data_IF_637720533466
#
_entry.id   IF_637720533466
#
_cell.length_a   1.000
_cell.length_b   1.000
_cell.length_c   1.000
_cell.angle_alpha   90.00
_cell.angle_beta   90.00
_cell.angle_gamma   90.00
#
_symmetry.space_group_name_H-M   'P 1'
#
loop_
_entity.id
_entity.type
_entity.pdbx_description
1 polymer ?
#
# COMPACT_ATOMS: atom_id res chain seq x y z
N UNK A 1 -9.41 -10.13 -11.81
CA UNK A 1 -8.28 -11.06 -11.97
C UNK A 1 -6.63 -10.41 -11.27
N UNK A 2 -6.31 -10.71 -10.22
CA UNK A 2 -5.46 -9.87 -9.50
C UNK A 2 -4.01 -10.57 -10.60
N UNK A 3 -3.17 -9.91 -10.67
CA UNK A 3 -2.44 -10.57 -10.66
C UNK A 3 -1.15 -10.89 -9.73
N UNK A 4 -1.19 -12.40 -9.80
CA UNK A 4 0.39 -13.11 -8.70
C UNK A 4 1.24 -12.21 -8.20
N UNK A 5 1.34 -11.65 -7.18
CA UNK A 5 2.35 -11.20 -6.48
C UNK A 5 3.18 -12.04 -6.83
N UNK A 6 4.32 -11.83 -7.19
CA UNK A 6 5.49 -12.18 -7.68
C UNK A 6 6.28 -12.49 -6.29
N UNK A 7 6.61 -13.40 -5.42
CA UNK A 7 7.35 -14.03 -4.55
C UNK A 7 8.97 -14.02 -4.90
N UNK A 8 9.51 -13.17 -4.28
CA UNK A 8 11.06 -12.64 -4.67
C UNK A 8 11.73 -13.81 -4.63
N UNK A 9 12.48 -14.31 -5.87
CA UNK A 9 12.85 -15.46 -5.81
C UNK A 9 13.65 -16.08 -5.12
N UNK A 10 14.28 -15.58 -4.04
CA UNK A 10 15.51 -16.31 -3.18
C UNK A 10 14.99 -15.66 -2.12
N UNK A 11 13.63 -16.30 -1.18
CA UNK A 11 13.10 -16.03 0.27
C UNK A 11 14.21 -17.45 1.10
N UNK A 12 14.62 -17.03 2.04
CA UNK A 12 15.26 -18.13 2.87
C UNK A 12 15.22 -17.97 3.91
N UNK A 13 15.35 -19.40 4.74
CA UNK A 13 15.01 -18.81 6.62
C UNK A 13 16.32 -18.11 6.83
N UNK A 14 15.60 -16.99 8.32
CA UNK A 14 16.63 -16.60 8.55
C UNK A 14 17.23 -16.96 9.61
N UNK A 15 16.96 -18.07 9.98
CA UNK A 15 18.28 -19.21 11.35
C UNK A 15 18.96 -19.81 10.33
N UNK A 16 18.73 -20.30 9.59
CA UNK A 16 19.68 -21.60 8.96
C UNK A 16 19.95 -21.28 7.40
N UNK A 17 19.07 -20.37 6.79
CA UNK A 17 19.62 -20.09 5.13
C UNK A 17 19.20 -20.99 4.35
N UNK A 18 18.36 -21.44 4.73
CA UNK A 18 17.24 -22.81 3.77
C UNK A 18 16.52 -22.02 3.20
N UNK A 19 16.27 -22.82 1.84
CA UNK A 19 15.08 -21.75 0.87
C UNK A 19 13.75 -22.29 1.44
N UNK A 20 12.72 -20.96 1.68
CA UNK A 20 11.51 -21.54 1.79
C UNK A 20 10.72 -21.40 1.15
N UNK A 21 9.71 -22.12 1.02
CA UNK A 21 8.48 -22.02 0.27
C UNK A 21 7.20 -21.54 1.05
N UNK A 22 7.03 -19.91 0.92
CA UNK A 22 6.04 -19.16 1.47
C UNK A 22 4.77 -19.29 1.40
N UNK A 23 4.40 -20.38 0.95
CA UNK A 23 2.88 -21.38 0.62
C UNK A 23 2.95 -22.65 1.16
N UNK A 24 4.02 -22.90 1.92
CA UNK A 24 4.00 -23.93 3.05
C UNK A 24 3.07 -23.46 4.44
N UNK A 25 2.77 -24.46 4.55
CA UNK A 25 1.77 -24.49 6.15
C UNK A 25 3.25 -24.07 7.55
N UNK A 26 4.37 -24.94 7.37
CA UNK A 26 5.19 -24.87 8.30
C UNK A 26 5.95 -24.00 8.33
N UNK A 27 5.82 -22.95 7.47
CA UNK A 27 6.81 -21.86 7.03
C UNK A 27 5.72 -20.35 8.13
N UNK A 28 7.32 -20.29 8.84
CA UNK A 28 6.59 -19.24 10.04
C UNK A 28 7.18 -17.86 9.27
N UNK A 29 6.58 -16.87 9.69
CA UNK A 29 6.77 -15.60 9.53
C UNK A 29 6.54 -14.74 11.02
N UNK A 30 7.68 -13.93 11.28
CA UNK A 30 7.78 -12.96 12.60
C UNK A 30 7.80 -11.47 12.04
N UNK A 31 6.70 -10.56 12.59
CA UNK A 31 6.50 -9.32 12.04
C UNK A 31 7.33 -8.59 13.67
N UNK A 32 8.08 -7.63 13.25
CA UNK A 32 8.66 -6.54 14.85
C UNK A 32 7.87 -5.39 14.22
N UNK A 33 7.81 -4.58 13.77
CA UNK A 33 7.67 -3.29 13.30
C UNK A 33 5.71 -3.28 12.57
N UNK A 34 4.94 -3.06 14.20
CA UNK A 34 3.46 -2.85 13.06
C UNK A 34 3.13 -1.35 13.12
N UNK A 35 2.88 -0.58 12.32
CA UNK A 35 2.35 0.92 12.39
C UNK A 35 1.22 1.24 11.66
N UNK A 36 0.35 1.83 12.58
CA UNK A 36 -0.97 2.67 12.15
C UNK A 36 -0.96 3.57 11.06
N UNK A 37 -1.20 3.21 10.06
CA UNK A 37 -1.25 4.22 8.87
C UNK A 37 -2.72 4.70 8.09
N UNK A 38 -2.77 5.66 8.20
CA UNK A 38 -4.23 6.84 8.31
C UNK A 38 -4.45 7.51 9.08
N UNK A 39 -3.14 7.50 10.71
CA UNK A 39 -3.66 9.42 11.33
C UNK A 39 -4.06 10.56 10.45
N UNK A 40 -4.18 10.52 9.36
CA UNK A 40 -4.21 11.93 8.76
C UNK A 40 -5.29 13.10 9.25
N UNK A 41 -5.06 13.01 11.03
CA UNK A 41 -6.15 13.79 11.67
C UNK A 41 -7.42 13.71 11.28
N UNK A 42 -7.95 14.47 12.33
CA UNK A 42 -9.85 14.70 12.04
C UNK A 42 -9.83 15.24 10.19
N UNK A 43 -9.99 14.44 9.66
CA UNK A 43 -10.99 14.58 8.00
C UNK A 43 -12.08 15.15 8.04
N UNK A 44 -12.55 16.06 7.60
CA UNK A 44 -14.00 16.98 7.33
C UNK A 44 -14.28 16.62 6.47
N UNK A 45 -15.43 16.13 6.04
CA UNK A 45 -16.26 16.00 5.27
C UNK A 45 -16.66 17.42 4.44
N UNK A 46 -17.36 17.79 3.27
CA UNK A 46 -18.21 19.12 2.70
C UNK A 46 -19.65 20.03 3.83
N UNK A 47 -19.75 18.75 4.76
CA UNK A 47 -20.75 18.98 5.96
C UNK A 47 -20.13 19.42 7.07
N UNK A 48 -18.95 19.71 7.30
CA UNK A 48 -18.36 19.68 8.47
C UNK A 48 -18.43 18.55 9.43
N UNK A 49 -18.55 17.38 9.27
CA UNK A 49 -19.16 16.08 9.93
C UNK A 49 -17.22 15.47 10.00
N UNK A 50 -17.09 14.74 11.01
CA UNK A 50 -15.73 14.52 11.23
C UNK A 50 -15.82 12.90 10.95
N UNK A 51 -15.10 12.47 9.67
CA UNK A 51 -15.07 11.08 8.91
C UNK A 51 -14.23 10.49 9.71
N UNK A 52 -14.21 9.62 10.65
CA UNK A 52 -13.27 8.28 11.26
C UNK A 52 -12.81 8.02 9.59
N UNK A 53 -11.56 8.17 9.15
CA UNK A 53 -10.62 7.25 8.53
C UNK A 53 -10.03 6.22 9.61
N UNK A 54 -10.55 5.34 8.35
CA UNK A 54 -10.34 3.55 9.04
C UNK A 54 -9.02 3.66 8.41
N UNK A 55 -8.25 3.40 9.82
CA UNK A 55 -6.35 3.25 9.53
C UNK A 55 -6.28 1.92 9.56
N UNK A 56 -5.29 1.64 8.67
CA UNK A 56 -4.71 0.06 8.71
C UNK A 56 -3.35 0.17 9.99
N UNK A 57 -3.62 -1.33 10.24
CA UNK A 57 -1.95 -1.84 10.98
C UNK A 57 -1.04 -2.37 9.80
N UNK A 58 -0.19 -1.55 9.43
CA UNK A 58 0.77 -1.89 8.36
C UNK A 58 2.12 -2.74 9.02
N UNK A 59 2.47 -3.91 8.70
CA UNK A 59 3.96 -4.83 9.31
C UNK A 59 4.68 -3.99 8.62
N UNK A 60 5.86 -3.09 8.55
CA UNK A 60 7.36 -2.65 7.98
C UNK A 60 8.05 -3.67 7.97
N UNK A 61 8.37 -4.50 8.99
CA UNK A 61 9.53 -5.89 8.63
C UNK A 61 8.91 -6.71 9.03
N UNK A 62 9.25 -8.07 8.41
CA UNK A 62 9.12 -9.16 8.23
C UNK A 62 9.97 -10.22 7.50
N UNK A 63 10.61 -11.21 9.19
CA UNK A 63 11.70 -12.70 8.77
C UNK A 63 10.91 -13.79 8.68
N UNK A 64 11.23 -14.56 7.85
CA UNK A 64 10.35 -15.95 7.43
C UNK A 64 11.30 -17.23 8.16
N UNK A 65 10.73 -17.74 8.49
CA UNK A 65 12.17 -19.20 9.12
C UNK A 65 10.98 -20.23 8.83
N UNK A 66 11.61 -21.72 9.04
CA UNK A 66 11.35 -22.53 8.69
C UNK A 66 10.27 -23.19 9.62
N UNK A 67 10.08 -23.23 11.00
CA UNK A 67 8.85 -23.51 11.76
C UNK A 67 9.47 -22.43 12.76
N UNK A 68 8.71 -22.76 13.60
CA UNK A 68 8.78 -21.25 14.81
C UNK A 68 9.88 -22.26 15.96
N UNK A 69 10.37 -22.93 16.29
CA UNK A 69 11.48 -22.95 16.77
C UNK A 69 12.72 -22.45 16.05
N UNK A 70 13.16 -22.30 14.98
CA UNK A 70 13.79 -21.77 14.43
C UNK A 70 13.68 -19.74 14.61
N UNK A 71 12.75 -19.45 14.31
CA UNK A 71 12.37 -18.47 15.16
C UNK A 71 12.18 -17.81 16.97
N UNK A 72 12.05 -18.85 17.25
CA UNK A 72 12.57 -18.77 19.14
C UNK A 72 14.00 -18.88 19.04
N UNK A 73 14.66 -19.58 18.74
CA UNK A 73 16.00 -19.55 18.55
C UNK A 73 17.18 -18.21 18.38
N UNK A 74 16.51 -17.83 17.21
CA UNK A 74 17.18 -16.70 16.64
C UNK A 74 16.21 -15.12 17.26
N UNK A 75 15.48 -15.67 18.01
CA UNK A 75 14.87 -14.07 18.85
C UNK A 75 15.30 -14.38 20.45
N UNK A 76 16.17 -15.81 20.49
CA UNK A 76 17.11 -15.85 21.92
C UNK A 76 18.28 -15.62 22.16
N UNK A 77 19.03 -15.89 20.95
CA UNK A 77 20.53 -15.56 20.79
C UNK A 77 20.53 -13.21 20.66
N UNK A 78 19.00 -12.73 20.57
CA UNK A 78 19.22 -11.73 20.41
C UNK A 78 18.99 -10.90 18.79
N UNK A 79 18.67 -11.28 18.03
CA UNK A 79 18.38 -11.44 16.63
C UNK A 79 17.07 -10.70 17.02
N UNK A 80 16.62 -9.64 15.97
CA UNK A 80 17.57 -9.05 14.62
C UNK A 80 17.99 -7.93 15.11
N UNK A 81 19.38 -7.45 15.14
CA UNK A 81 20.00 -6.08 15.17
C UNK A 81 19.08 -5.39 14.29
N UNK A 82 18.96 -4.04 14.68
CA UNK A 82 17.72 -3.45 14.01
C UNK A 82 18.11 -3.05 12.33
N UNK A 83 19.75 -3.51 11.72
CA UNK A 83 19.92 -3.58 10.34
C UNK A 83 19.44 -4.94 9.57
N UNK A 84 18.96 -5.72 10.38
CA UNK A 84 19.13 -7.17 9.88
C UNK A 84 17.22 -7.35 9.37
N UNK A 85 16.39 -6.40 9.59
CA UNK A 85 15.35 -6.36 9.12
C UNK A 85 15.47 -6.35 7.73
N UNK A 86 14.36 -6.87 6.75
CA UNK A 86 14.21 -6.47 5.19
C UNK A 86 13.02 -5.46 6.18
N UNK A 87 12.93 -4.11 5.60
CA UNK A 87 11.88 -2.95 4.93
C UNK A 87 10.99 -3.89 3.92
N UNK A 88 9.76 -3.87 4.10
CA UNK A 88 8.91 -3.91 3.31
C UNK A 88 8.82 -2.70 2.62
N UNK A 89 9.12 -2.29 1.56
CA UNK A 89 9.18 -1.38 0.35
C UNK A 89 7.88 -0.98 0.53
N UNK A 90 7.39 0.54 0.94
CA UNK A 90 6.33 1.12 1.04
C UNK A 90 5.41 1.26 -0.36
N UNK A 91 4.17 1.05 0.05
CA UNK A 91 3.23 0.56 -1.29
C UNK A 91 3.84 1.97 -1.93
N UNK A 92 3.53 1.90 -3.72
CA UNK A 92 3.82 2.91 -4.07
C UNK A 92 3.07 3.79 -4.22
N UNK A 93 3.25 5.05 -3.77
CA UNK A 93 2.70 6.30 -3.53
C UNK A 93 1.51 6.09 -4.64
N UNK A 94 0.11 6.37 -3.87
CA UNK A 94 -1.15 6.75 -5.08
C UNK A 94 -0.79 7.46 -6.45
N UNK A 95 -0.34 6.86 -7.48
CA UNK A 95 0.50 6.87 -8.20
C UNK A 95 -0.67 8.14 -8.92
N UNK A 96 0.17 9.76 -8.52
CA UNK A 96 0.03 11.34 -8.69
C UNK A 96 -0.98 11.20 -10.33
N UNK A 97 -0.90 10.10 -11.36
CA UNK A 97 -1.55 9.80 -12.06
C UNK A 97 -2.85 9.61 -12.38
N UNK A 98 -3.51 9.17 -10.96
CA UNK A 98 -5.05 8.96 -11.08
C UNK A 98 -5.67 10.18 -10.85
N UNK A 99 -4.33 11.16 -10.07
CA UNK A 99 -5.21 12.78 -10.08
C UNK A 99 -5.26 13.31 -10.54
N UNK A 100 -3.76 13.14 -12.01
CA UNK A 100 -3.82 13.97 -13.05
C UNK A 100 -4.41 13.68 -14.05
N UNK A 101 -5.21 12.31 -13.67
CA UNK A 101 -6.56 11.92 -15.14
C UNK A 101 -7.71 12.29 -14.83
N UNK A 102 -7.64 12.56 -13.57
CA UNK A 102 -9.47 13.24 -13.29
C UNK A 102 -9.33 14.52 -13.48
N UNK A 103 -8.17 15.24 -13.22
CA UNK A 103 -8.02 16.68 -13.46
C UNK A 103 -8.25 16.97 -15.10
N UNK A 104 -7.46 16.40 -15.64
CA UNK A 104 -7.87 16.02 -17.20
C UNK A 104 -9.27 16.08 -18.02
N UNK A 105 -9.86 14.45 -16.82
CA UNK A 105 -11.24 14.70 -17.58
C UNK A 105 -12.30 16.03 -16.70
N UNK A 106 -11.86 16.69 -16.20
CA UNK A 106 -12.85 17.65 -15.63
C UNK A 106 -12.70 18.70 -16.33
N UNK A 107 -11.70 19.11 -16.77
CA UNK A 107 -11.06 20.10 -17.70
C UNK A 107 -12.18 19.74 -19.34
N UNK A 108 -11.60 18.32 -19.45
CA UNK A 108 -12.52 18.06 -20.74
C UNK A 108 -13.93 18.16 -20.51
N UNK A 109 -14.84 17.93 -19.97
CA UNK A 109 -16.16 18.17 -19.52
C UNK A 109 -16.33 19.73 -19.69
N UNK A 110 -15.63 20.44 -18.42
CA UNK A 110 -15.66 21.89 -18.98
C UNK A 110 -15.89 22.43 -20.11
N UNK A 111 -14.58 22.15 -21.01
CA UNK A 111 -14.07 22.70 -22.17
C UNK A 111 -15.55 22.21 -23.47
N UNK A 112 -16.08 20.78 -22.87
CA UNK A 112 -17.12 20.42 -23.84
C UNK A 112 -18.09 21.39 -23.61
N UNK A 113 -18.70 21.58 -22.14
CA UNK A 113 -20.25 22.62 -22.18
C UNK A 113 -19.84 23.73 -22.49
N UNK A 114 -18.83 24.48 -22.34
CA UNK A 114 -18.44 25.86 -23.00
C UNK A 114 -18.48 26.02 -24.53
N UNK A 115 -18.17 25.25 -25.58
CA UNK A 115 -18.42 24.02 -26.75
C UNK A 115 -19.81 24.74 -27.20
N UNK A 116 -20.40 23.25 -26.45
CA UNK A 116 -22.20 23.56 -26.76
C UNK A 116 -22.96 24.86 -26.27
N UNK A 117 -22.33 25.42 -24.58
CA UNK A 117 -22.70 26.48 -24.66
C UNK A 117 -22.76 27.44 -25.58
N UNK A 118 -21.53 28.11 -26.38
CA UNK A 118 -21.26 29.09 -27.29
C UNK A 118 -21.89 28.64 -28.32
N UNK A 119 -22.47 27.25 -29.15
CA UNK A 119 -23.09 26.77 -30.23
C UNK A 119 -24.39 27.06 -29.76
N UNK A 120 -24.87 27.11 -28.51
CA UNK A 120 -25.92 27.10 -28.29
C UNK A 120 -26.10 28.58 -28.85
N UNK A 121 -25.51 29.88 -27.89
CA UNK A 121 -25.68 30.89 -27.99
C UNK A 121 -25.83 31.32 -29.30
N UNK A 122 -24.80 31.25 -30.33
CA UNK A 122 -24.72 31.34 -31.73
C UNK A 122 -25.61 31.04 -32.27
N UNK A 123 -26.75 30.00 -32.36
CA UNK A 123 -27.63 29.73 -32.83
C UNK A 123 -29.18 30.52 -32.68
N UNK A 124 -29.17 31.24 -31.00
CA UNK A 124 -30.35 31.94 -30.72
C UNK A 124 -29.68 32.90 -31.17
N UNK A 125 -29.19 33.90 -31.60
CA UNK A 125 -28.21 34.98 -31.35
C UNK A 125 -27.84 35.52 -33.35
N UNK A 126 -27.60 34.72 -34.29
CA UNK A 126 -27.06 35.00 -35.71
C UNK A 126 -28.28 33.30 -36.62
#
# INVERSE_FOLDING_TARGET
MDAPEQQPADVVCAHCGRPLDLGSPDTTRLALLRDWVGYGGPEWDEAGEHVPREGEWRIRCVRPFCDADHARTWMAEGHPLPEEWDRLEPPPESSDLGCMLGCAAVLLVVACLLVLGAAEAWRIFF
#
